data_IF_134672862982
#
_entry.id   IF_134672862982
#
_cell.length_a   1.000
_cell.length_b   1.000
_cell.length_c   1.000
_cell.angle_alpha   90.00
_cell.angle_beta   90.00
_cell.angle_gamma   90.00
#
_symmetry.space_group_name_H-M   'P 1'
#
loop_
_entity.id
_entity.type
_entity.pdbx_description
1 polymer ?
#
# COMPACT_ATOMS: atom_id res chain seq x y z
N UNK A 1 2.57 23.48 -4.93
CA UNK A 1 3.79 22.88 -4.51
C UNK A 1 5.22 22.17 -5.41
N UNK A 2 6.16 22.36 -5.26
CA UNK A 2 6.92 21.57 -6.05
C UNK A 2 7.24 20.08 -6.19
N UNK A 3 7.50 19.11 -6.77
CA UNK A 3 8.31 18.13 -7.05
C UNK A 3 9.42 17.61 -5.98
N UNK A 4 10.26 18.33 -5.79
CA UNK A 4 11.51 18.69 -5.42
C UNK A 4 10.95 18.56 -3.46
N UNK A 5 9.99 19.67 -3.30
CA UNK A 5 9.50 20.03 -1.73
C UNK A 5 9.02 18.22 -1.22
N UNK A 6 8.47 17.45 -2.15
CA UNK A 6 7.67 15.95 -2.21
C UNK A 6 8.62 15.17 -2.00
N UNK A 7 9.70 15.10 -2.73
CA UNK A 7 11.00 14.07 -2.38
C UNK A 7 12.10 14.84 -1.12
N UNK A 8 11.74 15.85 -0.50
CA UNK A 8 12.26 16.18 0.57
C UNK A 8 11.67 15.56 1.95
N UNK A 9 10.00 16.30 1.84
CA UNK A 9 9.72 15.52 2.70
C UNK A 9 9.38 14.51 3.09
N UNK A 10 9.33 13.36 2.02
CA UNK A 10 9.18 12.08 2.07
C UNK A 10 10.98 11.66 2.32
N UNK A 11 11.89 11.92 2.29
CA UNK A 11 12.71 11.63 2.71
C UNK A 11 13.20 12.36 4.24
N UNK A 12 12.05 13.38 4.89
CA UNK A 12 12.15 13.89 6.14
C UNK A 12 11.51 12.87 7.14
N UNK A 13 10.22 12.15 6.53
CA UNK A 13 9.57 10.94 6.71
C UNK A 13 10.48 9.56 7.13
N UNK A 14 11.09 9.07 5.81
CA UNK A 14 11.49 7.97 6.29
C UNK A 14 12.63 7.88 7.34
N UNK A 15 13.19 9.06 7.10
CA UNK A 15 14.06 9.83 8.39
C UNK A 15 13.40 8.88 10.07
N UNK A 16 12.10 9.29 10.31
CA UNK A 16 11.21 9.40 11.20
C UNK A 16 10.47 8.30 11.56
N UNK A 17 10.79 7.34 10.47
CA UNK A 17 9.90 6.09 10.56
C UNK A 17 10.69 4.72 11.61
N UNK A 18 12.01 5.29 11.25
CA UNK A 18 13.32 4.66 11.85
C UNK A 18 13.66 4.99 13.59
N UNK A 19 12.93 5.87 13.84
CA UNK A 19 13.03 6.22 15.40
C UNK A 19 12.03 7.37 15.70
N UNK A 20 11.48 8.16 15.29
CA UNK A 20 10.74 9.24 15.97
C UNK A 20 9.66 8.73 16.60
N UNK A 21 9.08 9.51 17.32
CA UNK A 21 7.58 9.40 18.25
C UNK A 21 6.45 9.27 16.70
N UNK A 22 5.02 9.02 16.93
CA UNK A 22 3.96 8.69 15.88
C UNK A 22 3.68 10.39 15.93
N UNK A 23 3.43 10.95 16.64
CA UNK A 23 3.11 12.67 15.84
C UNK A 23 3.99 13.19 15.56
N UNK A 24 5.43 12.92 15.65
CA UNK A 24 6.16 13.07 13.93
C UNK A 24 6.27 12.73 12.96
N UNK A 25 6.13 11.66 12.45
CA UNK A 25 5.06 10.45 11.55
C UNK A 25 4.13 11.22 11.19
N UNK A 26 3.45 11.77 12.19
CA UNK A 26 2.06 12.44 11.48
C UNK A 26 2.12 13.74 10.87
N UNK A 27 2.99 14.17 11.26
CA UNK A 27 3.27 15.82 10.95
C UNK A 27 3.57 15.59 9.91
N UNK A 28 4.69 15.01 9.48
CA UNK A 28 5.28 15.19 8.00
C UNK A 28 4.20 14.41 7.69
N UNK A 29 3.62 13.53 7.07
CA UNK A 29 2.40 12.79 6.70
C UNK A 29 1.48 13.82 6.19
N UNK A 30 0.99 15.11 7.17
CA UNK A 30 0.54 15.97 7.15
C UNK A 30 0.93 16.90 5.84
N UNK A 31 1.98 17.26 5.92
CA UNK A 31 2.84 17.89 4.95
C UNK A 31 3.10 17.11 3.30
N UNK A 32 2.91 15.84 3.04
CA UNK A 32 3.14 14.83 1.95
C UNK A 32 1.27 15.27 1.78
N UNK A 33 0.57 15.06 2.46
CA UNK A 33 -0.88 15.04 1.47
C UNK A 33 -1.37 16.38 1.22
N UNK A 34 -0.77 17.58 1.48
CA UNK A 34 -1.09 18.83 1.18
C UNK A 34 -0.98 18.88 -0.23
N UNK A 35 0.20 17.92 -1.10
CA UNK A 35 0.88 17.82 -2.12
C UNK A 35 -0.32 17.32 -3.09
N UNK A 36 -0.92 16.79 -2.76
CA UNK A 36 -2.55 15.78 -3.75
C UNK A 36 -1.91 15.38 -4.55
N UNK A 37 -0.38 14.36 -4.49
CA UNK A 37 0.24 14.03 -5.48
C UNK A 37 0.21 12.53 -5.59
N UNK A 38 -0.33 11.87 -6.49
CA UNK A 38 -0.76 10.52 -6.89
C UNK A 38 0.84 9.60 -6.55
N UNK A 39 1.71 10.42 -6.98
CA UNK A 39 3.08 10.03 -6.82
C UNK A 39 3.63 9.38 -5.32
N UNK A 40 3.25 10.43 -4.29
CA UNK A 40 3.37 9.94 -3.00
C UNK A 40 2.68 8.59 -2.64
N UNK A 41 2.13 8.05 -3.10
CA UNK A 41 1.46 6.70 -2.70
C UNK A 41 2.06 5.55 -2.56
N UNK A 42 3.12 5.50 -3.51
CA UNK A 42 3.73 4.20 -3.75
C UNK A 42 5.10 4.46 -2.85
N UNK A 43 5.76 5.98 -2.50
CA UNK A 43 6.68 5.73 -1.40
C UNK A 43 5.99 5.62 0.00
N UNK A 44 4.98 6.32 0.37
CA UNK A 44 4.25 6.00 1.85
C UNK A 44 4.30 4.56 1.94
N UNK A 45 3.80 3.61 1.07
CA UNK A 45 3.07 2.04 1.04
C UNK A 45 4.73 1.47 1.32
N UNK A 46 5.76 1.24 0.44
CA UNK A 46 7.13 1.37 0.73
C UNK A 46 8.18 1.41 1.93
N UNK A 47 6.96 2.65 2.61
CA UNK A 47 7.73 2.63 4.16
C UNK A 47 6.95 1.68 4.91
N UNK A 48 6.34 1.20 5.11
CA UNK A 48 5.70 0.42 6.25
C UNK A 48 6.74 -0.60 6.43
N UNK A 49 7.30 -0.97 7.64
CA UNK A 49 7.96 -1.76 8.34
C UNK A 49 7.43 -3.02 9.46
N UNK A 50 7.36 -4.13 9.23
CA UNK A 50 6.96 -5.29 9.96
C UNK A 50 7.69 -5.23 11.15
N UNK A 51 8.83 -4.44 11.88
CA UNK A 51 9.53 -4.23 12.85
C UNK A 51 9.55 -2.75 13.13
N UNK A 52 8.18 -2.01 13.28
CA UNK A 52 8.19 -0.08 13.81
C UNK A 52 7.95 -1.16 14.95
N UNK A 53 8.52 0.26 15.34
CA UNK A 53 8.49 0.32 16.92
C UNK A 53 6.70 0.42 17.63
N UNK A 54 5.58 1.04 16.83
CA UNK A 54 4.16 1.98 16.68
C UNK A 54 3.55 1.07 15.51
N UNK A 55 2.72 0.41 15.64
CA UNK A 55 2.03 0.19 14.61
C UNK A 55 0.75 1.36 14.40
N UNK A 56 0.58 1.94 14.97
CA UNK A 56 0.02 3.55 15.01
C UNK A 56 0.87 4.54 13.94
N UNK A 57 2.16 4.69 13.97
CA UNK A 57 2.60 5.48 12.66
C UNK A 57 2.80 4.64 11.22
N UNK A 58 2.56 3.37 11.27
CA UNK A 58 2.03 2.71 9.86
C UNK A 58 0.45 2.52 9.35
N UNK A 59 0.08 2.33 10.69
CA UNK A 59 -1.37 3.29 9.89
C UNK A 59 -1.51 4.18 9.17
N UNK A 60 -1.06 5.34 10.01
CA UNK A 60 -1.23 6.67 9.67
C UNK A 60 -0.56 6.72 8.45
N UNK A 61 0.60 5.82 7.77
CA UNK A 61 0.89 5.75 6.11
C UNK A 61 -0.11 5.11 5.52
N UNK A 62 -1.01 4.03 5.76
CA UNK A 62 -2.02 3.24 4.95
C UNK A 62 -3.04 4.28 5.00
N UNK A 63 -2.97 5.00 5.85
CA UNK A 63 -4.52 6.10 6.11
C UNK A 63 -4.19 7.17 5.10
N UNK A 64 -2.79 8.12 4.75
CA UNK A 64 -2.53 8.90 3.83
C UNK A 64 -2.26 8.27 2.29
N UNK A 65 -2.04 7.37 2.50
CA UNK A 65 -2.32 6.62 0.51
C UNK A 65 -3.41 6.83 0.48
N UNK A 66 -4.33 6.04 1.60
CA UNK A 66 -5.91 5.90 1.28
C UNK A 66 -6.79 6.95 1.27
N UNK A 67 -6.28 8.26 1.32
CA UNK A 67 -6.95 9.33 0.99
C UNK A 67 -7.16 9.76 -0.46
N UNK A 68 -6.86 8.69 -1.55
CA UNK A 68 -7.11 8.81 -3.07
C UNK A 68 -7.98 8.01 -3.53
N UNK A 69 -8.78 8.75 -4.35
CA UNK A 69 -9.64 7.91 -5.18
C UNK A 69 -9.39 6.20 -5.55
N UNK A 70 -9.95 5.12 -4.78
CA UNK A 70 -9.73 3.50 -5.37
C UNK A 70 -8.92 3.46 -6.19
N UNK A 71 -9.20 3.70 -7.54
CA UNK A 71 -8.24 4.03 -8.57
C UNK A 71 -6.94 4.45 -8.90
N UNK A 72 -7.17 5.30 -8.60
CA UNK A 72 -5.65 6.11 -8.11
C UNK A 72 -4.33 5.42 -7.05
N UNK A 73 -5.74 5.24 -5.81
CA UNK A 73 -4.32 4.30 -4.62
C UNK A 73 -4.24 2.94 -5.10
N UNK A 74 -5.39 1.81 -6.05
CA UNK A 74 -4.91 0.37 -6.73
C UNK A 74 -4.25 0.39 -7.43
N UNK A 75 -3.72 1.39 -8.15
CA UNK A 75 -2.67 1.72 -9.33
C UNK A 75 -1.35 2.10 -8.33
N UNK A 76 -1.25 2.42 -7.39
CA UNK A 76 -0.10 3.11 -6.84
C UNK A 76 0.56 1.53 -6.59
N UNK A 77 -0.61 0.95 -5.80
CA UNK A 77 -0.42 0.11 -4.70
C UNK A 77 0.48 -1.20 -5.57
N UNK A 78 -0.68 -1.39 -6.31
CA UNK A 78 0.15 -2.45 -7.32
C UNK A 78 1.86 -2.63 -7.79
N UNK A 79 2.03 -0.87 -7.87
CA UNK A 79 3.70 -0.91 -8.61
C UNK A 79 4.16 -0.92 -7.15
N UNK A 80 3.75 -0.66 -5.74
CA UNK A 80 4.12 -0.99 -4.77
C UNK A 80 4.75 -2.35 -4.11
N UNK A 81 3.52 -3.32 -4.24
CA UNK A 81 3.47 -4.67 -3.69
C UNK A 81 4.97 -5.16 -3.94
N UNK A 82 5.70 -5.24 -5.15
CA UNK A 82 7.05 -6.13 -4.92
C UNK A 82 7.46 -5.95 -3.93
N UNK A 83 8.02 -4.55 -3.61
CA UNK A 83 8.73 -3.97 -2.69
C UNK A 83 7.95 -4.43 -1.31
N UNK A 84 6.64 -4.48 -0.96
CA UNK A 84 5.85 -3.93 0.14
C UNK A 84 6.13 -6.03 0.20
N UNK A 85 6.10 -6.54 -0.25
CA UNK A 85 6.06 -8.21 -0.25
C UNK A 85 7.57 -8.78 0.28
N UNK A 86 8.72 -7.88 0.03
CA UNK A 86 9.97 -8.29 -0.01
C UNK A 86 10.31 -7.59 1.47
N UNK A 87 9.91 -6.73 2.02
CA UNK A 87 10.59 -5.71 2.93
C UNK A 87 9.06 -5.74 3.78
N UNK A 88 8.29 -5.91 4.06
CA UNK A 88 6.99 -6.01 4.94
C UNK A 88 5.64 -6.50 4.58
N UNK A 89 6.11 -7.83 4.41
CA UNK A 89 5.16 -9.13 3.75
C UNK A 89 4.05 -9.09 4.91
N UNK A 90 3.88 -8.78 6.39
CA UNK A 90 2.77 -8.47 7.38
C UNK A 90 1.69 -7.13 6.64
N UNK A 91 2.65 -6.23 6.50
CA UNK A 91 1.64 -4.49 5.77
C UNK A 91 1.78 -5.25 4.67
N UNK A 92 1.82 -5.48 4.02
CA UNK A 92 1.27 -6.10 2.81
C UNK A 92 0.04 -6.58 2.83
N UNK A 93 0.11 -7.82 3.67
CA UNK A 93 -1.20 -8.58 4.14
C UNK A 93 -2.34 -7.57 4.25
N UNK A 94 -2.34 -6.69 5.14
CA UNK A 94 -3.03 -6.08 6.05
C UNK A 94 -3.63 -4.79 5.15
N UNK A 95 -2.85 -4.04 3.84
CA UNK A 95 -3.52 -3.30 2.96
C UNK A 95 -4.29 -4.11 2.08
N UNK A 96 -3.74 -5.42 1.17
CA UNK A 96 -4.43 -6.10 0.76
C UNK A 96 -5.79 -6.67 1.28
N UNK A 97 -5.94 -6.97 2.28
CA UNK A 97 -7.11 -7.25 3.10
C UNK A 97 -8.07 -6.09 3.05
N UNK A 98 -7.81 -4.73 3.41
CA UNK A 98 -8.57 -4.15 3.37
C UNK A 98 -9.15 -3.48 2.03
N UNK A 99 -8.19 -3.44 0.80
CA UNK A 99 -8.77 -3.18 -0.06
C UNK A 99 -9.77 -4.53 -0.51
N UNK A 100 -9.34 -5.43 -0.02
CA UNK A 100 -10.58 -6.55 -0.37
C UNK A 100 -11.93 -6.54 -0.11
N UNK A 101 -11.84 -5.89 1.23
CA UNK A 101 -12.64 -5.69 2.07
C UNK A 101 -13.62 -4.39 1.36
N UNK A 102 -13.17 -3.57 0.56
CA UNK A 102 -14.04 -2.67 -0.18
C UNK A 102 -14.38 -2.94 -1.75
N UNK A 103 -15.58 -3.30 -1.58
CA UNK A 103 -16.36 -3.80 -3.07
C UNK A 103 -15.76 -2.40 -4.23
N UNK A 104 -15.38 -1.45 -3.76
CA UNK A 104 -15.16 -0.86 -5.10
C UNK A 104 -13.79 -0.26 -5.09
N UNK A 105 -12.61 -0.95 -4.00
CA UNK A 105 -11.06 -0.81 -4.20
C UNK A 105 -10.95 -2.10 -4.65
N UNK A 106 -11.34 -3.13 -4.50
CA UNK A 106 -11.70 -4.57 -5.05
C UNK A 106 -12.02 -4.48 -6.70
N UNK A 107 -12.75 -4.17 -6.79
CA UNK A 107 -12.93 -3.93 -8.09
C UNK A 107 -12.18 -3.31 -8.98
N UNK A 108 -11.73 -1.92 -8.52
CA UNK A 108 -10.10 -1.68 -9.12
C UNK A 108 -9.39 -2.16 -8.77
N UNK A 109 -8.26 -2.83 -8.05
CA UNK A 109 -7.45 -3.93 -7.67
C UNK A 109 -7.66 -4.91 -9.39
N UNK A 110 -9.00 -5.89 -9.21
CA UNK A 110 -8.82 -6.77 -10.06
C UNK A 110 -8.82 -5.96 -11.59
N UNK A 111 -9.39 -5.03 -11.80
CA UNK A 111 -9.46 -4.51 -13.21
C UNK A 111 -7.91 -4.15 -13.61
N UNK A 112 -7.15 -3.38 -12.62
CA UNK A 112 -5.97 -2.60 -12.96
C UNK A 112 -5.06 -4.15 -12.69
N UNK A 113 -4.89 -5.13 -12.31
CA UNK A 113 -4.26 -6.00 -11.70
C UNK A 113 -4.23 -7.15 -13.17
N UNK A 114 -4.78 -6.78 -14.55
CA UNK A 114 -4.81 -6.94 -15.61
C UNK A 114 -3.65 -7.30 -16.33
N UNK A 115 -3.75 -5.44 -15.97
CA UNK A 115 -2.61 -5.24 -17.01
C UNK A 115 -1.23 -4.41 -15.91
N UNK A 116 -1.57 -4.76 -14.91
CA UNK A 116 0.29 -4.48 -14.34
C UNK A 116 1.19 -5.28 -14.91
N UNK A 117 2.40 -4.88 -14.40
CA UNK A 117 3.49 -5.50 -14.84
C UNK A 117 3.38 -6.62 -14.32
N UNK A 118 4.61 -7.36 -14.66
CA UNK A 118 4.47 -9.38 -14.50
C UNK A 118 5.27 -9.35 -13.15
N UNK A 119 5.84 -8.53 -12.34
CA UNK A 119 5.82 -8.30 -10.89
C UNK A 119 5.26 -7.89 -9.80
N UNK A 120 4.33 -7.29 -10.52
CA UNK A 120 3.03 -6.66 -9.50
C UNK A 120 2.01 -7.74 -9.49
N UNK A 121 1.92 -8.37 -10.33
CA UNK A 121 0.96 -9.69 -10.60
C UNK A 121 1.92 -10.55 -9.28
N UNK A 122 3.06 -11.03 -9.95
CA UNK A 122 3.73 -11.92 -8.90
C UNK A 122 3.17 -12.14 -7.82
N UNK A 123 3.65 -10.61 -7.36
CA UNK A 123 3.50 -10.52 -5.63
C UNK A 123 2.26 -10.52 -5.53
N UNK A 124 1.23 -9.56 -6.33
CA UNK A 124 0.01 -9.84 -5.98
C UNK A 124 -0.74 -11.50 -5.57
N UNK A 125 -0.39 -11.93 -6.55
CA UNK A 125 -0.64 -13.60 -6.67
C UNK A 125 -0.31 -14.55 -5.23
N UNK A 126 1.05 -14.23 -5.07
CA UNK A 126 1.29 -14.69 -4.23
C UNK A 126 0.95 -14.63 -2.64
N UNK A 127 0.36 -12.88 -2.99
CA UNK A 127 -0.28 -12.15 -1.36
C UNK A 127 -1.30 -13.16 -1.07
N UNK A 128 -2.09 -12.94 -2.65
CA UNK A 128 -3.70 -13.65 -2.37
C UNK A 128 -3.57 -15.01 -1.71
N UNK A 129 -2.77 -15.83 -2.26
CA UNK A 129 -2.53 -17.31 -1.73
C UNK A 129 -1.70 -17.33 -0.15
N UNK A 130 -1.54 -16.24 0.10
CA UNK A 130 -0.71 -16.59 1.47
C UNK A 130 -2.41 -16.03 2.36
N UNK A 131 -2.93 -15.08 1.97
CA UNK A 131 -3.90 -14.61 2.93
C UNK A 131 -5.24 -15.65 2.98
N UNK A 132 -5.24 -16.62 1.91
CA UNK A 132 -6.26 -17.54 1.81
C UNK A 132 -5.89 -18.73 2.08
N UNK A 133 -4.65 -18.78 2.45
CA UNK A 133 -4.00 -20.08 3.56
C UNK A 133 -4.31 -19.69 4.79
N UNK A 134 -4.02 -18.43 5.46
CA UNK A 134 -4.24 -17.86 6.75
C UNK A 134 -5.68 -18.01 7.14
N UNK A 135 -6.63 -16.94 6.14
CA UNK A 135 -8.20 -16.55 6.64
C UNK A 135 -8.70 -17.14 5.26
N UNK A 136 -9.54 -18.71 5.30
CA UNK A 136 -10.42 -19.19 4.37
C UNK A 136 -11.79 -18.06 3.90
N UNK A 137 -12.22 -17.18 5.45
CA UNK A 137 -12.99 -15.91 5.07
C UNK A 137 -12.62 -15.30 3.81
N UNK A 138 -11.05 -14.85 3.37
CA UNK A 138 -10.83 -13.92 2.06
C UNK A 138 -11.35 -14.81 0.78
N UNK A 139 -11.74 -16.67 0.78
CA UNK A 139 -11.71 -16.99 -0.54
C UNK A 139 -12.30 -16.25 -1.59
N UNK A 140 -14.19 -16.06 -1.03
CA UNK A 140 -14.57 -16.06 -1.91
C UNK A 140 -14.49 -14.03 -2.76
N UNK A 141 -13.83 -13.00 -2.14
CA UNK A 141 -12.92 -11.99 -2.22
C UNK A 141 -11.67 -11.92 -3.68
N UNK A 142 -10.87 -13.19 -3.10
CA UNK A 142 -9.41 -13.40 -3.54
C UNK A 142 -9.66 -13.96 -5.26
N UNK A 143 -11.00 -14.49 -5.98
CA UNK A 143 -11.16 -15.16 -6.79
C UNK A 143 -10.88 -14.30 -7.93
N UNK A 144 -11.61 -13.43 -8.11
CA UNK A 144 -11.17 -12.41 -9.31
C UNK A 144 -9.76 -11.60 -9.60
N UNK A 145 -9.53 -11.14 -8.48
CA UNK A 145 -8.17 -10.69 -8.19
C UNK A 145 -7.26 -11.52 -8.63
N UNK A 146 -7.40 -12.83 -8.14
CA UNK A 146 -6.29 -13.79 -8.36
C UNK A 146 -6.52 -14.17 -9.97
N UNK A 147 -7.38 -14.38 -10.68
CA UNK A 147 -7.55 -14.56 -11.63
C UNK A 147 -6.61 -13.31 -12.75
N UNK A 148 -7.09 -12.13 -12.27
CA UNK A 148 -6.77 -11.44 -12.87
C UNK A 148 -5.12 -11.05 -12.85
N UNK A 149 -4.77 -11.43 -11.93
CA UNK A 149 -3.23 -11.09 -11.54
C UNK A 149 -2.51 -12.40 -12.33
N UNK A 150 -3.45 -13.86 -12.60
CA UNK A 150 -2.56 -15.16 -13.45
C UNK A 150 -2.79 -14.80 -15.01
N UNK A 151 -3.34 -14.11 -15.33
CA UNK A 151 -3.70 -14.10 -17.20
C UNK A 151 -2.84 -13.20 -16.97
#
# INVERSE_FOLDING_TARGET
MSEEALQEALKELERKIDGGEVQEIDRVISKITLFGSASSIKPLLCLLRDDALYDEGMYSLIHAAESFDDRTYTCELLDALPTMCHTSPAWASIVIMRVLNSDSARGQLTLQARNANQDAKKSLAWLLEQINNESPAFLSKTVAPLIAAKG
#
